data_IF_567462524189
#
_entry.id   IF_567462524189
#
_cell.length_a   1.000
_cell.length_b   1.000
_cell.length_c   1.000
_cell.angle_alpha   90.00
_cell.angle_beta   90.00
_cell.angle_gamma   90.00
#
_symmetry.space_group_name_H-M   'P 1'
#
loop_
_entity.id
_entity.type
_entity.pdbx_description
1 polymer ?
#
# COMPACT_ATOMS: atom_id res chain seq x y z
N UNK A 1 13.82 -7.33 18.40
CA UNK A 1 13.82 -6.83 16.52
C UNK A 1 14.07 -5.17 16.77
N UNK A 2 15.08 -4.93 15.46
CA UNK A 2 14.97 -3.85 14.83
C UNK A 2 14.08 -3.16 14.23
N UNK A 3 13.37 -1.81 14.68
CA UNK A 3 12.44 -1.77 13.56
C UNK A 3 13.16 0.05 13.67
N UNK A 4 11.95 0.96 12.33
CA UNK A 4 12.42 2.54 11.98
C UNK A 4 11.32 3.13 12.82
N UNK A 5 11.62 3.51 14.20
CA UNK A 5 10.34 4.39 14.56
C UNK A 5 10.70 5.60 14.82
N UNK A 6 9.27 6.34 13.77
CA UNK A 6 8.44 7.57 14.29
C UNK A 6 8.70 8.15 15.28
N UNK A 7 9.45 8.65 16.30
CA UNK A 7 10.25 9.60 17.50
C UNK A 7 9.58 11.01 18.08
N UNK A 8 9.68 11.40 16.93
CA UNK A 8 9.01 12.61 16.40
C UNK A 8 8.55 13.52 15.16
N UNK A 9 8.14 14.87 14.87
CA UNK A 9 8.34 15.56 13.59
C UNK A 9 9.65 15.85 13.37
N UNK A 10 9.95 15.02 11.86
CA UNK A 10 10.94 15.04 11.13
C UNK A 10 12.06 13.79 11.62
N UNK A 11 11.70 13.03 12.68
CA UNK A 11 12.69 12.31 13.17
C UNK A 11 12.07 10.86 13.68
N UNK A 12 13.29 10.13 12.74
CA UNK A 12 13.09 8.73 12.69
C UNK A 12 14.07 7.91 13.07
N UNK A 13 13.87 7.10 14.14
CA UNK A 13 15.12 5.97 14.80
C UNK A 13 15.26 4.66 14.56
N UNK A 14 16.48 4.13 14.17
CA UNK A 14 16.33 2.78 14.11
C UNK A 14 16.74 2.37 15.40
N UNK A 15 16.28 1.62 15.90
CA UNK A 15 16.50 0.71 17.28
C UNK A 15 16.05 -0.59 17.61
N UNK A 16 16.41 -1.01 18.64
CA UNK A 16 15.85 -2.16 19.08
C UNK A 16 14.46 -1.72 19.94
N UNK A 17 12.97 -3.07 19.17
CA UNK A 17 11.96 -2.71 19.76
C UNK A 17 11.47 -4.17 19.94
N UNK A 18 10.65 -4.12 20.85
CA UNK A 18 10.12 -5.80 21.40
C UNK A 18 9.44 -6.07 20.25
N UNK A 19 9.52 -7.42 19.88
CA UNK A 19 8.76 -8.36 18.76
C UNK A 19 7.74 -8.16 18.95
N UNK A 20 6.49 -8.49 18.21
CA UNK A 20 5.14 -8.80 18.20
C UNK A 20 4.75 -10.15 18.74
N UNK A 21 3.83 -9.79 19.60
CA UNK A 21 3.03 -10.92 20.51
C UNK A 21 2.24 -11.85 19.73
N UNK A 22 2.52 -13.09 19.42
CA UNK A 22 1.72 -14.01 18.38
C UNK A 22 0.10 -14.08 19.34
N UNK A 23 -0.95 -13.29 18.89
CA UNK A 23 -2.66 -13.63 19.57
C UNK A 23 -3.57 -14.23 18.16
N UNK A 24 -4.65 -15.09 19.30
CA UNK A 24 -5.39 -15.94 18.49
C UNK A 24 -6.12 -15.80 17.56
N UNK A 25 -5.99 -15.70 15.92
CA UNK A 25 -6.43 -15.11 14.48
C UNK A 25 -5.16 -14.19 13.91
N UNK A 26 -4.02 -14.03 14.83
CA UNK A 26 -3.18 -12.92 14.37
C UNK A 26 -2.20 -13.86 13.84
N UNK A 27 -1.41 -13.48 12.59
CA UNK A 27 -0.24 -14.21 12.54
C UNK A 27 1.25 -13.70 12.76
N UNK A 28 2.33 -13.76 12.65
CA UNK A 28 3.55 -12.93 12.36
C UNK A 28 3.87 -13.03 11.30
N UNK A 29 4.39 -12.09 10.85
CA UNK A 29 5.09 -11.87 9.31
C UNK A 29 6.33 -11.19 9.71
N UNK A 30 7.61 -11.90 9.58
CA UNK A 30 9.21 -11.22 8.77
C UNK A 30 9.13 -11.17 7.46
N UNK A 31 9.41 -9.38 7.81
CA UNK A 31 9.11 -8.79 6.81
C UNK A 31 10.45 -9.20 5.73
N UNK A 32 10.17 -8.55 4.46
CA UNK A 32 11.05 -9.04 3.53
C UNK A 32 11.40 -7.34 3.06
N UNK A 33 10.38 -6.99 2.32
CA UNK A 33 10.22 -5.64 2.15
C UNK A 33 9.04 -4.95 2.30
N UNK A 34 9.55 -3.53 3.06
CA UNK A 34 8.54 -2.46 2.95
C UNK A 34 8.33 -0.99 2.32
N UNK A 35 7.66 -0.99 1.43
CA UNK A 35 7.58 0.39 0.83
C UNK A 35 7.11 1.33 1.36
N UNK A 36 7.52 2.73 0.98
CA UNK A 36 7.17 3.65 1.62
C UNK A 36 6.03 4.71 0.97
N UNK A 37 4.65 4.67 1.74
CA UNK A 37 3.85 5.33 1.02
C UNK A 37 3.80 7.14 1.32
N UNK A 38 3.34 7.95 0.35
CA UNK A 38 3.43 9.35 0.60
C UNK A 38 2.56 10.20 1.65
N UNK A 39 1.54 8.82 2.48
CA UNK A 39 0.99 9.17 3.69
C UNK A 39 2.06 8.94 4.33
N UNK A 40 3.17 7.83 4.91
CA UNK A 40 4.03 7.88 5.74
C UNK A 40 5.28 9.03 5.64
N UNK A 41 5.28 9.79 4.58
CA UNK A 41 6.07 11.11 4.43
C UNK A 41 5.55 12.39 5.04
N UNK A 42 3.72 12.16 4.92
CA UNK A 42 2.94 13.27 5.78
C UNK A 42 2.92 13.36 6.86
N UNK A 43 2.84 11.89 7.66
CA UNK A 43 3.09 11.38 9.07
C UNK A 43 4.60 12.29 9.36
N UNK A 44 5.74 11.35 9.42
CA UNK A 44 7.51 12.35 9.10
C UNK A 44 6.81 13.80 9.05
N UNK A 45 6.39 14.55 8.57
CA UNK A 45 6.19 16.21 8.45
C UNK A 45 5.63 16.35 9.49
N UNK A 46 4.82 15.79 9.88
CA UNK A 46 3.44 16.18 11.57
C UNK A 46 2.06 16.28 10.59
N UNK A 47 2.15 16.15 9.65
CA UNK A 47 0.80 16.65 8.45
C UNK A 47 -0.60 15.64 8.41
N UNK A 48 -0.03 14.40 9.82
CA UNK A 48 -0.90 13.75 9.72
C UNK A 48 -1.74 13.36 10.98
N UNK A 49 -3.06 14.18 11.85
CA UNK A 49 -3.29 13.35 13.12
C UNK A 49 -3.05 11.98 13.63
N UNK A 50 -3.48 11.19 12.75
CA UNK A 50 -3.75 9.82 13.10
C UNK A 50 -2.48 8.55 12.91
N UNK A 51 -1.32 9.77 12.95
CA UNK A 51 -0.36 9.01 13.00
C UNK A 51 0.65 9.76 14.08
N UNK A 52 0.50 9.75 15.30
CA UNK A 52 1.23 10.32 16.40
C UNK A 52 2.48 9.32 17.38
N UNK A 53 3.12 10.49 16.69
CA UNK A 53 4.84 9.40 17.51
C UNK A 53 4.53 9.11 18.91
N UNK A 54 5.48 8.27 19.17
CA UNK A 54 5.84 7.38 18.92
C UNK A 54 4.96 6.48 18.16
N UNK A 55 5.25 5.73 16.55
CA UNK A 55 4.75 4.82 15.91
C UNK A 55 5.96 4.41 15.18
N UNK A 56 5.59 2.87 15.00
CA UNK A 56 6.07 2.46 13.62
C UNK A 56 5.31 2.33 12.49
N UNK A 57 5.53 3.20 11.01
CA UNK A 57 4.95 3.28 10.25
C UNK A 57 4.90 2.48 9.36
N UNK A 58 4.59 2.62 7.72
CA UNK A 58 4.62 1.44 6.82
C UNK A 58 3.76 0.63 6.48
N UNK A 59 3.05 0.49 5.60
CA UNK A 59 2.16 -0.50 5.20
C UNK A 59 1.88 -1.15 4.08
N UNK A 60 2.60 -0.79 3.13
CA UNK A 60 2.96 -1.26 1.74
C UNK A 60 4.41 -2.62 1.59
N UNK A 61 3.77 -4.04 2.62
CA UNK A 61 4.54 -5.11 3.05
C UNK A 61 3.91 -6.63 2.64
N UNK A 62 5.58 -7.18 2.50
CA UNK A 62 5.51 -8.42 1.62
C UNK A 62 6.45 -9.52 2.86
N UNK A 63 6.46 -10.41 2.80
CA UNK A 63 7.12 -11.09 3.42
C UNK A 63 6.78 -13.41 3.73
N UNK A 64 7.33 -13.08 4.65
CA UNK A 64 6.80 -14.89 5.00
C UNK A 64 6.39 -15.05 6.54
N UNK A 65 5.28 -15.76 6.74
CA UNK A 65 4.83 -15.69 7.99
C UNK A 65 5.58 -16.91 8.59
N UNK A 66 5.81 -16.62 10.38
CA UNK A 66 6.21 -17.04 10.89
C UNK A 66 5.77 -18.46 11.65
N UNK A 67 4.59 -18.77 12.08
CA UNK A 67 3.57 -19.12 12.93
C UNK A 67 1.86 -18.96 12.05
N UNK A 68 0.71 -19.83 13.04
CA UNK A 68 -0.21 -20.18 12.38
C UNK A 68 -0.34 -21.56 11.01
N UNK A 69 -1.66 -20.71 10.51
CA UNK A 69 -2.17 -21.67 9.10
C UNK A 69 -1.22 -21.42 7.85
N UNK A 70 -1.08 -19.96 8.32
CA UNK A 70 -0.30 -19.59 6.96
C UNK A 70 1.61 -19.97 6.95
N UNK A 71 1.93 -20.64 7.96
CA UNK A 71 3.75 -20.57 8.50
C UNK A 71 4.58 -21.11 7.02
N UNK A 72 5.32 -20.27 7.12
CA UNK A 72 6.56 -21.03 5.74
C UNK A 72 6.00 -20.26 3.97
N UNK A 73 4.72 -19.58 4.08
CA UNK A 73 3.94 -18.85 3.17
C UNK A 73 4.59 -17.78 2.89
N UNK A 74 4.86 -17.36 1.57
CA UNK A 74 5.57 -15.39 1.07
C UNK A 74 4.06 -15.28 0.68
N UNK A 75 3.88 -13.63 1.56
CA UNK A 75 2.66 -13.11 1.71
C UNK A 75 2.73 -11.61 1.25
N UNK A 76 1.74 -11.03 0.93
CA UNK A 76 1.37 -9.57 0.83
C UNK A 76 0.52 -8.98 2.20
N UNK A 77 0.58 -8.12 2.75
CA UNK A 77 -0.65 -7.67 3.50
C UNK A 77 -1.98 -6.75 2.94
N UNK A 78 -2.95 -6.99 3.40
CA UNK A 78 -4.37 -5.87 3.66
C UNK A 78 -3.79 -5.01 4.93
N UNK A 79 -3.27 -4.18 4.61
CA UNK A 79 -3.12 -3.23 5.67
C UNK A 79 -4.30 -2.76 6.50
N UNK A 80 -5.28 -2.34 5.98
CA UNK A 80 -7.03 -2.32 6.43
C UNK A 80 -8.14 -3.78 7.21
N UNK A 81 -7.11 -3.25 8.44
CA UNK A 81 -8.19 -4.03 9.45
C UNK A 81 -9.42 -3.62 10.27
N UNK A 82 -10.23 -4.16 9.98
CA UNK A 82 -11.92 -4.05 10.34
C UNK A 82 -12.71 -5.21 11.14
N UNK A 83 -13.40 -4.34 11.77
CA UNK A 83 -14.33 -5.47 12.32
C UNK A 83 -14.81 -6.57 11.78
N UNK A 84 -15.24 -6.94 10.88
CA UNK A 84 -15.69 -7.92 9.66
C UNK A 84 -17.61 -8.27 10.18
N UNK A 85 -17.88 -7.25 11.12
CA UNK A 85 -19.59 -7.53 11.39
C UNK A 85 -20.34 -6.42 11.16
N UNK A 86 -20.11 -5.35 11.12
CA UNK A 86 -20.74 -3.84 11.10
C UNK A 86 -21.35 -3.83 10.09
N UNK A 87 -22.54 -3.34 9.34
CA UNK A 87 -22.94 -2.70 7.99
C UNK A 87 -22.53 -2.69 7.10
N UNK A 88 -21.12 -1.68 7.54
CA UNK A 88 -20.12 -1.38 6.36
C UNK A 88 -19.59 -3.01 6.43
N UNK A 89 -18.99 -3.45 6.92
CA UNK A 89 -18.11 -4.58 6.71
C UNK A 89 -19.24 -5.98 5.92
N UNK A 90 -20.00 -6.00 6.74
CA UNK A 90 -20.86 -6.94 5.69
C UNK A 90 -21.66 -6.89 4.12
N UNK A 91 -21.79 -4.84 4.02
CA UNK A 91 -21.85 -4.68 2.89
C UNK A 91 -20.65 -4.79 1.87
N UNK A 92 -19.59 -4.83 2.42
CA UNK A 92 -18.42 -4.85 1.48
C UNK A 92 -17.62 -3.39 1.35
N UNK A 93 -17.86 -2.38 2.43
CA UNK A 93 -18.18 -1.08 2.71
C UNK A 93 -17.10 -0.89 3.49
N UNK A 94 -15.64 -1.80 3.96
CA UNK A 94 -15.14 -2.11 4.95
C UNK A 94 -14.57 -0.91 4.92
N UNK A 95 -13.55 0.31 4.16
CA UNK A 95 -13.39 1.43 4.72
C UNK A 95 -13.95 2.39 5.03
N UNK A 96 -15.59 2.50 5.74
CA UNK A 96 -16.16 2.70 6.48
C UNK A 96 -16.45 2.69 7.49
N UNK A 97 -15.66 1.32 7.91
CA UNK A 97 -15.70 0.42 8.99
C UNK A 97 -15.49 1.37 10.15
N UNK A 98 -16.20 1.95 11.40
CA UNK A 98 -15.76 2.51 12.98
C UNK A 98 -14.75 2.23 13.69
N UNK A 99 -14.53 0.76 13.20
CA UNK A 99 -13.55 0.03 14.69
C UNK A 99 -12.59 -0.02 13.23
N UNK A 100 -12.10 0.29 12.35
CA UNK A 100 -10.72 0.27 11.52
C UNK A 100 -9.80 0.61 12.26
N UNK A 101 -8.43 0.10 12.05
CA UNK A 101 -7.42 0.10 11.89
C UNK A 101 -6.43 0.03 10.55
N UNK A 102 -5.49 0.70 10.12
CA UNK A 102 -4.55 0.63 9.48
C UNK A 102 -2.95 0.44 9.94
N UNK A 103 -2.50 -0.64 9.75
CA UNK A 103 -0.77 -0.82 9.99
C UNK A 103 -0.10 0.52 9.75
N UNK A 104 1.27 0.80 10.71
CA UNK A 104 0.94 2.03 10.84
C UNK A 104 0.43 3.16 11.00
N UNK A 105 -0.59 3.22 11.32
CA UNK A 105 -1.15 4.24 12.37
C UNK A 105 -1.56 4.08 13.95
N UNK A 106 -1.81 4.70 14.71
CA UNK A 106 -2.41 5.16 15.78
C UNK A 106 -3.59 4.89 16.33
N UNK A 107 -4.73 6.02 15.07
CA UNK A 107 -6.20 6.25 15.54
C UNK A 107 -6.46 5.67 14.18
N UNK A 108 -8.08 5.47 14.49
CA UNK A 108 -8.13 5.63 15.70
C UNK A 108 -8.19 4.07 17.13
N UNK A 109 -7.13 2.89 15.84
CA UNK A 109 -6.89 1.96 16.67
C UNK A 109 -5.40 1.98 16.24
N UNK A 110 -4.52 1.54 17.57
CA UNK A 110 -3.02 1.87 17.50
C UNK A 110 -2.52 0.21 16.76
N UNK A 111 -1.87 0.43 15.49
CA UNK A 111 -1.37 -0.74 15.12
C UNK A 111 0.11 -0.19 14.33
N UNK A 112 1.04 -0.98 14.43
CA UNK A 112 2.45 -0.48 14.63
C UNK A 112 2.73 -1.10 13.18
N UNK A 113 3.47 -0.40 12.04
CA UNK A 113 3.63 -0.99 10.72
C UNK A 113 4.57 -1.75 10.44
N UNK A 114 5.27 -1.81 9.23
CA UNK A 114 5.62 -2.55 8.52
C UNK A 114 7.39 -1.86 8.51
N UNK A 115 7.54 -0.86 9.20
CA UNK A 115 9.27 -0.67 8.40
C UNK A 115 9.90 -1.41 9.88
N UNK A 116 9.80 -2.26 10.08
CA UNK A 116 10.41 -3.27 10.79
C UNK A 116 10.85 -4.23 10.34
N UNK A 117 11.46 -5.34 11.40
CA UNK A 117 11.76 -7.15 11.04
C UNK A 117 10.84 -7.72 10.96
N UNK A 118 9.62 -7.27 11.98
CA UNK A 118 8.22 -8.38 11.94
C UNK A 118 7.19 -7.41 12.02
N UNK A 119 6.01 -7.84 11.94
CA UNK A 119 4.69 -7.50 12.35
C UNK A 119 3.72 -8.68 12.72
N UNK A 120 2.92 -8.09 13.49
CA UNK A 120 1.11 -8.80 13.62
C UNK A 120 0.18 -8.50 12.56
N UNK A 121 -0.68 -9.46 11.90
CA UNK A 121 -1.31 -9.42 11.40
C UNK A 121 -2.85 -10.03 11.68
N UNK A 122 -3.66 -9.83 11.45
CA UNK A 122 -4.86 -10.77 11.15
C UNK A 122 -5.02 -11.40 10.30
N UNK A 123 -5.19 -12.90 10.37
CA UNK A 123 -5.06 -14.09 9.15
C UNK A 123 -5.60 -13.80 8.04
N UNK A 124 -7.12 -12.74 8.47
CA UNK A 124 -8.02 -12.36 6.90
C UNK A 124 -7.14 -11.78 6.38
N UNK A 125 -6.36 -10.97 6.55
CA UNK A 125 -5.49 -9.73 6.16
C UNK A 125 -4.31 -10.30 5.31
N UNK A 126 -3.99 -11.72 5.09
CA UNK A 126 -2.83 -12.12 4.42
C UNK A 126 -3.59 -12.86 3.44
N UNK A 127 -2.35 -12.82 2.29
CA UNK A 127 -2.50 -12.97 0.88
C UNK A 127 -1.43 -13.63 0.35
N UNK A 128 -1.50 -14.88 -0.13
CA UNK A 128 -0.53 -15.40 -0.72
C UNK A 128 0.59 -14.96 -1.99
N UNK A 129 1.20 -14.45 -2.12
CA UNK A 129 2.12 -14.45 -3.69
C UNK A 129 2.00 -15.71 -4.46
N UNK A 130 1.93 -15.08 -5.79
CA UNK A 130 2.55 -16.35 -6.83
C UNK A 130 3.88 -16.48 -6.77
N UNK A 131 4.09 -18.16 -6.96
CA UNK A 131 5.24 -18.79 -6.39
C UNK A 131 6.34 -17.83 -7.50
N UNK A 132 6.07 -17.72 -8.66
CA UNK A 132 7.05 -16.56 -9.91
C UNK A 132 7.46 -15.02 -9.38
N UNK A 133 6.65 -14.82 -8.66
CA UNK A 133 6.69 -13.32 -8.36
C UNK A 133 7.61 -13.25 -7.23
N UNK A 134 8.58 -12.08 -7.23
CA UNK A 134 9.46 -12.02 -6.12
C UNK A 134 9.27 -11.13 -4.97
N UNK A 135 9.46 -11.47 -3.78
CA UNK A 135 8.90 -11.24 -2.37
C UNK A 135 8.87 -9.67 -2.51
N UNK A 136 10.42 -9.17 -3.02
CA UNK A 136 10.21 -7.98 -2.41
C UNK A 136 9.29 -7.03 -4.10
N UNK A 137 9.18 -7.21 -5.13
CA UNK A 137 8.42 -6.53 -5.73
C UNK A 137 7.29 -6.88 -5.81
N UNK A 138 6.70 -8.10 -5.02
CA UNK A 138 5.10 -8.14 -4.15
C UNK A 138 4.90 -7.21 -3.27
N UNK A 139 5.79 -6.08 -2.51
CA UNK A 139 5.32 -4.96 -1.51
C UNK A 139 4.96 -4.24 -2.21
N UNK A 140 4.79 -3.92 -3.26
CA UNK A 140 3.98 -3.61 -4.47
C UNK A 140 2.51 -3.22 -4.81
N UNK A 141 2.23 -4.32 -4.26
CA UNK A 141 0.48 -4.80 -4.11
C UNK A 141 -0.49 -3.97 -3.83
N UNK A 142 -0.02 -3.28 -2.78
CA UNK A 142 -1.12 -2.45 -1.62
C UNK A 142 -1.05 -1.21 -2.42
N UNK A 143 0.08 -0.38 -3.03
CA UNK A 143 -0.44 0.69 -3.61
C UNK A 143 -0.80 0.37 -5.68
N UNK A 144 -0.65 -0.75 -6.26
CA UNK A 144 -1.19 -1.42 -7.18
C UNK A 144 -2.83 -1.61 -6.95
N UNK A 145 -2.96 -2.39 -6.05
CA UNK A 145 -4.55 -2.65 -5.41
C UNK A 145 -5.07 -0.94 -5.00
N UNK A 146 -4.62 0.01 -4.58
CA UNK A 146 -5.50 1.55 -4.56
C UNK A 146 -5.08 2.06 -6.10
N UNK A 147 -4.21 1.76 -6.79
CA UNK A 147 -4.31 2.62 -8.24
C UNK A 147 -5.56 1.45 -9.06
N UNK A 148 -5.83 0.09 -8.75
CA UNK A 148 -6.33 -0.43 -9.73
C UNK A 148 -7.98 -0.09 -9.33
N UNK A 149 -8.51 0.27 -7.92
CA UNK A 149 -9.42 0.64 -7.23
C UNK A 149 -9.61 2.14 -8.17
N UNK A 150 -8.92 3.27 -8.31
CA UNK A 150 -8.87 4.40 -8.69
C UNK A 150 -9.28 4.02 -10.82
N UNK A 151 -8.43 3.34 -11.25
CA UNK A 151 -9.39 2.99 -12.48
C UNK A 151 -10.42 2.23 -12.74
N UNK A 152 -11.22 1.42 -11.68
CA UNK A 152 -12.22 0.78 -11.75
C UNK A 152 -13.00 1.84 -11.53
N UNK A 153 -12.57 3.08 -10.70
CA UNK A 153 -13.92 3.41 -10.18
C UNK A 153 -13.95 4.45 -11.53
N UNK A 154 -12.94 5.24 -11.96
CA UNK A 154 -13.15 5.89 -13.18
C UNK A 154 -13.92 5.11 -13.93
N UNK A 155 -13.72 3.99 -14.62
CA UNK A 155 -13.84 3.41 -15.45
C UNK A 155 -15.69 3.28 -15.63
N UNK A 156 -16.42 3.13 -14.27
CA UNK A 156 -17.53 3.26 -14.05
C UNK A 156 -18.77 4.33 -14.33
N UNK A 157 -17.59 5.71 -14.27
CA UNK A 157 -18.62 6.42 -14.81
C UNK A 157 -18.33 7.09 -16.51
N UNK A 158 -17.88 6.52 -16.82
CA UNK A 158 -17.52 6.12 -18.43
C UNK A 158 -18.60 5.52 -19.35
N UNK A 159 -19.05 6.41 -20.59
CA UNK A 159 -20.11 6.04 -21.34
C UNK A 159 -19.68 5.04 -22.39
N UNK A 160 -18.42 5.06 -22.35
CA UNK A 160 -17.89 4.44 -23.55
C UNK A 160 -16.82 3.27 -22.63
N UNK A 161 -16.22 1.75 -23.32
CA UNK A 161 -14.91 1.28 -22.99
C UNK A 161 -13.29 2.39 -22.43
N UNK A 162 -13.04 2.31 -21.31
CA UNK A 162 -11.84 2.73 -21.22
C UNK A 162 -10.32 2.93 -22.33
N UNK A 163 -10.47 1.78 -23.14
CA UNK A 163 -9.45 1.48 -23.94
C UNK A 163 -9.96 2.42 -25.24
N UNK A 164 -11.21 3.33 -25.39
CA UNK A 164 -10.93 4.57 -26.21
C UNK A 164 -11.27 5.75 -26.02
N UNK A 165 -11.01 5.65 -24.46
CA UNK A 165 -10.50 7.48 -24.32
C UNK A 165 -8.80 7.35 -24.33
N UNK A 166 -9.12 8.88 -24.04
CA UNK A 166 -8.06 9.84 -23.76
C UNK A 166 -7.30 10.12 -22.42
N UNK A 167 -6.93 9.82 -21.91
CA UNK A 167 -6.55 9.93 -20.53
C UNK A 167 -5.06 10.28 -19.76
N UNK A 168 -5.58 11.09 -19.37
CA UNK A 168 -4.24 12.16 -18.71
C UNK A 168 -4.15 11.65 -16.91
N UNK A 169 -2.96 11.78 -16.93
CA UNK A 169 -2.40 11.24 -15.46
C UNK A 169 -1.89 12.55 -14.82
N UNK A 170 -2.17 13.20 -13.77
CA UNK A 170 -1.39 14.11 -13.32
C UNK A 170 -0.55 13.56 -12.16
N UNK A 171 0.85 13.93 -12.30
CA UNK A 171 2.18 13.33 -11.25
C UNK A 171 2.45 11.29 -12.18
N UNK A 172 3.68 11.94 -12.28
CA UNK A 172 4.47 10.44 -12.75
C UNK A 172 4.94 9.67 -11.47
N UNK A 173 4.73 10.19 -10.38
CA UNK A 173 4.97 8.69 -8.97
C UNK A 173 4.58 7.47 -9.09
N UNK A 174 4.80 7.26 -8.42
CA UNK A 174 4.47 5.61 -7.93
C UNK A 174 3.02 5.42 -8.32
N UNK A 175 1.95 5.97 -8.02
CA UNK A 175 0.34 5.58 -8.23
C UNK A 175 0.30 6.23 -9.80
N UNK A 176 0.53 7.23 -10.13
CA UNK A 176 0.42 7.31 -11.42
C UNK A 176 1.26 6.79 -12.65
N UNK A 177 2.47 6.08 -12.28
CA UNK A 177 2.84 4.46 -12.75
C UNK A 177 2.03 3.97 -12.61
N UNK A 178 1.77 3.13 -11.61
CA UNK A 178 0.81 2.21 -11.56
C UNK A 178 -0.68 2.19 -12.39
N UNK A 179 -0.93 3.63 -12.46
CA UNK A 179 -2.66 3.32 -13.12
C UNK A 179 -1.81 3.62 -14.53
N UNK A 180 -0.82 3.82 -14.89
CA UNK A 180 -0.57 3.90 -16.19
C UNK A 180 -0.17 2.55 -16.68
N UNK A 181 0.44 1.76 -16.02
CA UNK A 181 0.48 0.66 -16.41
C UNK A 181 -0.80 -0.39 -16.52
N UNK A 182 -1.59 -0.24 -15.41
CA UNK A 182 -2.78 -0.58 -15.39
C UNK A 182 -3.99 0.08 -16.58
N UNK A 183 -3.76 0.67 -17.00
CA UNK A 183 -4.59 1.42 -18.22
C UNK A 183 -4.11 0.50 -19.97
N UNK A 184 -2.19 0.43 -19.90
CA UNK A 184 -2.17 0.24 -20.73
C UNK A 184 -1.90 -1.17 -21.09
N UNK A 185 -1.91 -1.86 -19.83
CA UNK A 185 -1.53 -3.03 -20.10
C UNK A 185 -2.87 -4.34 -19.72
N UNK A 186 -3.80 -3.79 -18.89
CA UNK A 186 -5.02 -4.14 -18.45
C UNK A 186 -6.24 -3.94 -19.34
N UNK A 187 -6.37 -2.71 -19.30
CA UNK A 187 -7.26 -1.81 -20.15
C UNK A 187 -7.32 -2.16 -21.58
N UNK A 188 -6.02 -1.90 -21.87
CA UNK A 188 -5.20 -2.03 -23.28
C UNK A 188 -5.81 -0.68 -23.88
N UNK A 189 -5.95 0.55 -23.11
CA UNK A 189 -5.53 1.83 -23.39
C UNK A 189 -4.60 2.14 -24.27
N UNK A 190 -4.27 2.99 -25.08
CA UNK A 190 -3.34 3.36 -25.85
C UNK A 190 -2.99 4.89 -26.31
N UNK A 191 -3.95 6.04 -25.59
CA UNK A 191 -3.65 7.59 -25.64
C UNK A 191 -3.86 7.60 -24.08
N UNK A 192 -2.48 7.57 -23.75
CA UNK A 192 -2.39 7.91 -22.03
C UNK A 192 -1.17 9.39 -22.17
N UNK A 193 -1.69 9.90 -21.80
CA UNK A 193 -0.60 10.93 -21.19
C UNK A 193 -0.18 11.32 -20.02
N UNK A 194 0.76 11.60 -19.09
CA UNK A 194 1.21 11.60 -17.94
C UNK A 194 2.05 12.75 -17.85
N UNK A 195 1.46 13.88 -16.90
CA UNK A 195 2.53 15.23 -17.04
C UNK A 195 2.80 15.24 -15.54
N UNK A 196 4.20 15.94 -15.22
CA UNK A 196 4.70 15.64 -14.18
C UNK A 196 6.07 16.93 -14.36
N UNK A 197 6.08 18.14 -13.13
CA UNK A 197 7.19 18.90 -13.58
C UNK A 197 8.42 18.51 -13.20
N UNK A 198 8.79 17.28 -12.65
CA UNK A 198 10.02 16.43 -12.08
C UNK A 198 10.31 15.44 -13.67
N UNK A 199 11.61 16.04 -14.42
CA UNK A 199 11.59 15.08 -15.33
C UNK A 199 12.13 13.97 -15.32
N UNK A 200 12.64 13.39 -13.82
CA UNK A 200 13.47 12.25 -13.70
C UNK A 200 12.17 11.12 -13.07
N UNK A 201 11.31 11.27 -13.28
CA UNK A 201 9.81 10.83 -12.68
C UNK A 201 9.14 10.51 -14.10
N UNK A 202 9.16 11.31 -15.00
CA UNK A 202 8.57 10.99 -16.38
C UNK A 202 10.04 10.11 -17.33
N UNK A 203 10.72 10.41 -17.25
CA UNK A 203 11.97 9.57 -17.60
C UNK A 203 12.17 8.12 -17.53
N UNK A 204 11.66 7.86 -15.94
CA UNK A 204 11.45 6.45 -14.75
C UNK A 204 10.11 5.88 -15.60
N UNK A 205 9.46 6.46 -15.56
CA UNK A 205 7.61 6.28 -16.31
C UNK A 205 8.15 5.63 -17.78
N UNK A 206 8.48 5.83 -18.65
CA UNK A 206 9.13 6.40 -19.56
C UNK A 206 9.47 4.42 -20.12
N UNK A 207 10.25 3.93 -19.15
CA UNK A 207 10.57 2.66 -19.43
C UNK A 207 9.99 1.72 -18.88
N UNK A 208 8.85 1.83 -18.51
CA UNK A 208 7.95 1.01 -18.44
C UNK A 208 6.51 0.91 -19.12
N UNK A 209 6.07 2.19 -19.17
CA UNK A 209 4.67 2.10 -20.15
C UNK A 209 5.31 3.21 -21.46
N UNK A 210 4.46 3.04 -22.32
CA UNK A 210 4.43 3.71 -24.00
C UNK A 210 3.60 4.98 -23.78
N UNK A 211 3.82 6.29 -23.44
CA UNK A 211 2.32 6.96 -23.22
C UNK A 211 3.22 8.06 -23.45
N UNK A 212 2.37 9.69 -23.56
CA UNK A 212 3.43 10.60 -24.16
C UNK A 212 3.17 11.42 -22.80
N UNK A 213 4.47 11.87 -22.78
CA UNK A 213 5.05 12.57 -21.19
C UNK A 213 4.97 14.39 -21.46
N UNK A 214 4.56 14.88 -20.27
CA UNK A 214 4.59 16.24 -20.66
C UNK A 214 5.01 17.07 -18.96
N UNK A 215 6.12 18.06 -19.48
CA UNK A 215 6.15 19.38 -18.38
C UNK A 215 4.93 20.08 -18.44
N UNK A 216 4.32 20.04 -17.17
CA UNK A 216 3.15 21.05 -17.83
C UNK A 216 3.64 22.77 -17.27
#
# INVERSE_FOLDING_TARGET
MHALVYTDTQTLVYREEKNPIEKPGESILKIHASGICGSDMHAYHGKDDRRIPPLILGHEVSGIIQNGKFKGKAVVLNPLITCGKCDYCINGREHLCPDRSILGMNRPIERQGGLAEYVSIPDKNIYEIPKDLDIKEASVAEPTAVSLHAVLLGEQTLKKPISNCKVLIQGGGAIGLLCALILSKEKNCKDIVISDPNKLRLDECSKYVSAKFVDP
#
